data_IF_398745874244
#
_entry.id   IF_398745874244
#
_cell.length_a   1.000
_cell.length_b   1.000
_cell.length_c   1.000
_cell.angle_alpha   90.00
_cell.angle_beta   90.00
_cell.angle_gamma   90.00
#
_symmetry.space_group_name_H-M   'P 1'
#
loop_
_entity.id
_entity.type
_entity.pdbx_description
1 polymer ?
#
# COMPACT_ATOMS: atom_id res chain seq x y z
N UNK A 1 -10.52 -1.53 0.67
CA UNK A 1 -9.13 -0.62 1.49
C UNK A 1 -8.74 -2.33 1.79
N UNK A 2 -7.56 -2.43 2.35
CA UNK A 2 -7.29 -2.88 3.63
C UNK A 2 -5.86 -2.51 3.67
N UNK A 3 -5.45 -3.05 5.35
CA UNK A 3 -4.03 -2.62 5.92
C UNK A 3 -3.47 -3.69 6.16
N UNK A 4 -2.36 -4.49 6.44
CA UNK A 4 -1.04 -5.06 6.74
C UNK A 4 -0.01 -4.08 7.60
N UNK A 5 0.43 -5.23 7.97
CA UNK A 5 1.82 -4.79 8.78
C UNK A 5 2.80 -5.95 8.99
N UNK A 6 4.07 -5.30 8.46
CA UNK A 6 5.69 -6.47 8.24
C UNK A 6 6.33 -5.72 8.89
N UNK A 7 7.48 -6.46 9.00
CA UNK A 7 8.66 -6.00 9.73
C UNK A 7 9.32 -5.03 9.11
N UNK A 8 9.93 -4.09 9.45
CA UNK A 8 10.37 -3.07 8.88
C UNK A 8 11.30 -3.33 7.15
N UNK A 9 12.29 -4.12 8.15
CA UNK A 9 13.47 -4.96 6.96
C UNK A 9 12.66 -5.25 5.79
N UNK A 10 11.15 -5.83 5.27
CA UNK A 10 10.33 -6.63 4.55
C UNK A 10 10.32 -5.12 3.68
N UNK A 11 10.65 -4.12 4.03
CA UNK A 11 10.60 -3.01 2.47
C UNK A 11 11.18 -2.88 1.63
N UNK A 12 12.58 -3.70 1.49
CA UNK A 12 13.23 -3.62 0.44
C UNK A 12 12.38 -4.83 -0.71
N UNK A 13 11.73 -5.86 0.23
CA UNK A 13 10.70 -6.80 -0.71
C UNK A 13 9.53 -6.64 -0.81
N UNK A 14 9.08 -5.26 -0.77
CA UNK A 14 7.66 -4.63 -1.24
C UNK A 14 6.70 -6.00 -2.51
N UNK A 15 7.98 -5.58 -3.84
CA UNK A 15 7.13 -6.14 -4.99
C UNK A 15 6.88 -7.41 -4.68
N UNK A 16 7.62 -8.55 -3.54
CA UNK A 16 7.57 -9.87 -3.38
C UNK A 16 6.05 -9.63 -2.65
N UNK A 17 6.48 -9.22 -1.98
CA UNK A 17 4.72 -9.11 -0.68
C UNK A 17 3.64 -8.92 -1.26
N UNK A 18 3.73 -7.63 -2.54
CA UNK A 18 2.14 -7.85 -3.11
C UNK A 18 2.18 -8.64 -4.33
N UNK A 19 3.10 -9.82 -4.64
CA UNK A 19 3.67 -10.53 -5.95
C UNK A 19 3.46 -10.32 -6.94
N UNK A 20 3.95 -8.89 -7.36
CA UNK A 20 4.27 -8.59 -7.99
C UNK A 20 5.36 -8.48 -9.21
N UNK A 21 5.57 -7.84 -10.27
CA UNK A 21 6.82 -8.08 -11.05
C UNK A 21 7.36 -6.27 -10.67
N UNK A 22 8.69 -6.28 -10.26
CA UNK A 22 9.46 -5.49 -9.88
C UNK A 22 9.48 -4.65 -11.29
N UNK A 23 9.24 -3.01 -11.30
CA UNK A 23 8.34 -2.31 -11.84
C UNK A 23 7.25 -1.98 -12.20
N UNK A 24 6.51 -2.79 -11.98
CA UNK A 24 5.06 -3.14 -12.30
C UNK A 24 4.51 -1.67 -10.96
N UNK A 25 5.31 -1.25 -9.73
CA UNK A 25 5.05 -0.47 -8.96
C UNK A 25 6.42 0.61 -9.00
N UNK A 26 5.01 1.70 -9.27
CA UNK A 26 5.65 3.20 -9.97
C UNK A 26 5.50 4.41 -8.55
N UNK A 27 6.43 4.54 -8.45
CA UNK A 27 6.30 6.11 -7.20
C UNK A 27 5.30 7.09 -7.59
N UNK A 28 4.42 7.34 -6.85
CA UNK A 28 3.72 8.69 -6.97
C UNK A 28 4.69 10.12 -5.95
N UNK A 29 5.54 9.45 -5.34
CA UNK A 29 6.28 10.78 -4.86
C UNK A 29 7.52 10.65 -4.59
N UNK A 30 7.93 12.09 -5.14
CA UNK A 30 9.29 11.87 -5.20
C UNK A 30 10.09 11.75 -3.83
N UNK A 31 9.67 11.86 -3.01
CA UNK A 31 10.22 11.65 -1.50
C UNK A 31 9.26 11.28 -0.53
N UNK A 32 9.20 10.55 0.97
CA UNK A 32 8.54 10.32 1.26
C UNK A 32 7.80 10.97 2.26
N UNK A 33 6.42 11.34 2.04
CA UNK A 33 5.68 12.47 2.55
C UNK A 33 5.92 12.19 4.83
N UNK A 34 6.30 13.10 5.03
CA UNK A 34 6.34 13.20 6.66
C UNK A 34 5.17 13.84 7.15
N UNK A 35 4.44 13.13 7.82
CA UNK A 35 3.33 13.35 8.76
C UNK A 35 3.58 13.81 10.79
N UNK A 36 2.74 14.31 11.34
CA UNK A 36 3.00 14.53 13.06
C UNK A 36 3.47 13.12 13.41
N UNK A 37 2.57 11.91 12.77
CA UNK A 37 2.52 10.95 13.27
C UNK A 37 3.13 9.48 12.55
N UNK A 38 3.66 9.78 11.60
CA UNK A 38 3.73 8.78 10.35
C UNK A 38 4.72 9.49 9.15
N UNK A 39 5.42 8.67 8.58
CA UNK A 39 6.06 8.56 7.05
C UNK A 39 5.46 7.59 6.62
N UNK A 40 5.11 8.78 5.11
CA UNK A 40 4.63 7.19 4.23
C UNK A 40 5.05 7.23 2.48
N UNK A 41 5.15 7.00 1.70
CA UNK A 41 5.49 7.00 0.51
C UNK A 41 3.98 6.02 -0.51
N UNK A 42 3.64 6.56 -1.49
CA UNK A 42 2.80 6.62 -2.07
C UNK A 42 3.15 5.76 -3.57
N UNK A 43 2.46 4.49 -4.14
CA UNK A 43 2.84 4.03 -5.36
C UNK A 43 1.33 3.89 -6.17
N UNK A 44 1.79 3.98 -7.47
CA UNK A 44 0.68 3.15 -8.59
C UNK A 44 1.14 1.97 -8.52
N UNK A 45 0.13 0.79 -8.67
CA UNK A 45 0.63 -0.68 -9.10
C UNK A 45 -0.34 -0.74 -10.49
N UNK A 46 0.32 -0.94 -11.69
CA UNK A 46 -0.12 -0.95 -13.13
C UNK A 46 0.22 -2.57 -13.22
N UNK A 47 -0.97 -4.15 -13.36
CA UNK A 47 -0.87 -5.21 -13.39
C UNK A 47 -1.98 -5.09 -14.79
N UNK A 48 -1.53 -5.69 -15.94
CA UNK A 48 -2.70 -5.69 -17.09
C UNK A 48 -3.36 -4.40 -17.29
N UNK A 49 -3.10 -3.64 -17.23
CA UNK A 49 -4.27 -2.39 -17.53
C UNK A 49 -4.66 -2.25 -16.02
N UNK A 50 -5.18 -3.21 -14.98
CA UNK A 50 -5.86 -2.69 -13.75
C UNK A 50 -4.86 -2.45 -12.61
N UNK A 51 -5.10 -1.02 -12.37
CA UNK A 51 -4.48 -0.12 -10.97
C UNK A 51 -4.91 -0.08 -9.83
N UNK A 52 -4.35 0.29 -8.95
CA UNK A 52 -4.66 0.42 -7.24
C UNK A 52 -3.13 1.10 -6.53
N UNK A 53 -3.68 1.82 -5.68
CA UNK A 53 -3.24 2.75 -5.44
C UNK A 53 -2.41 2.13 -4.11
N UNK A 54 -1.25 1.92 -3.60
CA UNK A 54 -0.39 1.32 -2.07
C UNK A 54 0.10 2.23 -1.93
N UNK A 55 0.00 2.22 -0.24
CA UNK A 55 0.68 3.21 0.51
C UNK A 55 1.51 2.67 1.27
N UNK A 56 2.38 2.63 1.41
CA UNK A 56 3.47 1.99 2.53
C UNK A 56 4.30 3.28 3.04
N UNK A 57 4.11 3.28 4.54
CA UNK A 57 5.08 3.48 5.84
C UNK A 57 4.77 3.12 6.80
N UNK A 58 5.25 4.31 8.08
CA UNK A 58 5.30 3.62 9.29
C UNK A 58 4.40 4.40 10.08
N UNK A 59 3.63 3.79 11.04
CA UNK A 59 3.45 4.11 12.02
C UNK A 59 4.04 4.32 13.47
N UNK A 60 3.44 5.21 13.86
CA UNK A 60 4.21 5.37 15.55
C UNK A 60 3.74 4.16 16.53
N UNK A 61 2.50 3.76 15.90
CA UNK A 61 2.22 2.66 17.68
C UNK A 61 2.71 1.13 16.79
N UNK A 62 3.92 0.92 15.94
CA UNK A 62 4.40 0.03 15.18
C UNK A 62 5.93 0.06 14.79
N UNK A 63 6.52 1.04 15.48
CA UNK A 63 7.57 1.48 14.98
C UNK A 63 8.91 0.84 14.00
N UNK A 64 8.77 -0.79 14.86
CA UNK A 64 9.39 -1.57 14.07
C UNK A 64 8.39 -2.49 12.96
N UNK A 65 7.51 -1.70 12.13
CA UNK A 65 6.85 -2.26 11.11
C UNK A 65 6.58 -1.32 10.14
N UNK A 66 6.94 -1.83 8.96
CA UNK A 66 6.38 -1.28 7.56
C UNK A 66 4.49 -1.48 7.62
N UNK A 67 3.59 -0.53 7.65
CA UNK A 67 2.53 -0.63 7.24
C UNK A 67 1.85 -0.36 5.37
N UNK A 68 1.48 -1.57 5.27
CA UNK A 68 0.91 -1.31 3.53
C UNK A 68 -0.52 -1.50 3.45
N UNK A 69 -0.97 0.25 2.70
CA UNK A 69 -2.53 -0.06 2.45
C UNK A 69 -2.91 0.22 1.32
N UNK A 70 -3.54 -1.28 0.79
CA UNK A 70 -4.16 -1.24 -0.60
C UNK A 70 -5.69 -0.64 -0.71
N UNK A 71 -5.49 0.34 -1.46
CA UNK A 71 -6.80 1.26 -1.45
C UNK A 71 -7.24 1.72 -2.66
N UNK A 72 -8.83 1.55 -2.99
CA UNK A 72 -9.28 2.24 -4.05
C UNK A 72 -10.15 3.84 -4.03
N UNK A 73 -9.66 3.79 -3.07
CA UNK A 73 -10.21 5.25 -2.22
C UNK A 73 -9.03 6.63 -2.61
N UNK A 74 -9.60 6.96 -3.87
CA UNK A 74 -8.28 7.65 -4.15
C UNK A 74 -8.31 9.33 -4.09
N UNK A 75 -9.55 9.55 -3.72
CA UNK A 75 -10.09 11.09 -3.35
C UNK A 75 -9.39 11.73 -2.02
N UNK A 76 -9.39 10.33 -1.01
CA UNK A 76 -8.51 10.86 0.20
C UNK A 76 -7.03 11.25 -0.50
N UNK A 77 -6.79 10.72 -1.66
CA UNK A 77 -4.78 11.00 -1.73
C UNK A 77 -4.22 11.95 -2.89
N UNK A 78 -5.52 12.18 -3.74
CA UNK A 78 -5.09 12.93 -5.08
C UNK A 78 -6.56 13.95 -5.82
N UNK A 79 -6.36 14.87 -6.13
CA UNK A 79 -7.10 15.28 -7.03
C UNK A 79 -7.40 15.20 -8.53
N UNK A 80 -7.04 13.52 -8.67
CA UNK A 80 -7.22 13.63 -10.45
C UNK A 80 -8.80 12.57 -10.91
N UNK A 81 -9.59 13.23 -11.50
CA UNK A 81 -10.63 13.01 -11.41
C UNK A 81 -11.03 11.96 -12.34
N UNK A 82 -10.69 11.14 -13.16
CA UNK A 82 -10.80 10.49 -13.99
C UNK A 82 -9.81 8.91 -13.70
N UNK A 83 -9.69 8.60 -12.71
CA UNK A 83 -8.70 7.49 -12.40
C UNK A 83 -10.12 6.49 -12.04
N UNK A 84 -10.14 4.59 -12.22
CA UNK A 84 -10.76 4.20 -11.86
C UNK A 84 -10.33 3.05 -11.58
N UNK A 85 -10.01 2.93 -9.79
CA UNK A 85 -9.25 1.41 -9.95
C UNK A 85 -9.94 0.48 -9.64
N UNK A 86 -9.16 -0.54 -9.70
CA UNK A 86 -9.57 -1.96 -10.14
C UNK A 86 -9.75 -2.74 -8.44
N UNK A 87 -11.21 -3.15 -8.74
CA UNK A 87 -11.39 -3.88 -7.02
C UNK A 87 -10.70 -4.97 -6.96
N UNK A 88 -10.86 -6.01 -8.39
CA UNK A 88 -10.39 -6.92 -8.29
C UNK A 88 -9.11 -7.27 -7.81
N UNK A 89 -8.49 -6.51 -8.64
CA UNK A 89 -6.68 -6.35 -8.16
C UNK A 89 -6.46 -5.76 -6.54
N UNK A 90 -6.98 -5.15 -6.21
CA UNK A 90 -7.32 -4.84 -4.84
C UNK A 90 -7.26 -5.87 -3.96
N UNK A 91 -8.60 -6.44 -3.80
CA UNK A 91 -8.92 -7.98 -3.31
C UNK A 91 -7.73 -9.04 -3.63
N UNK A 92 -7.30 -9.19 -4.73
CA UNK A 92 -6.36 -10.18 -4.79
C UNK A 92 -4.82 -9.50 -4.26
N UNK A 93 -4.48 -8.72 -4.22
CA UNK A 93 -3.56 -7.88 -2.99
C UNK A 93 -3.89 -8.23 -1.61
N UNK A 94 -4.74 -7.46 -1.16
CA UNK A 94 -5.03 -8.26 0.56
C UNK A 94 -4.86 -9.72 0.40
N UNK A 95 -5.39 -10.86 -0.40
CA UNK A 95 -5.04 -12.13 -0.50
C UNK A 95 -3.79 -12.46 -0.54
N UNK A 96 -2.89 -11.57 -1.11
CA UNK A 96 -1.03 -11.88 -1.33
C UNK A 96 -0.80 -11.68 -0.29
N UNK A 97 -1.17 -10.17 0.51
CA UNK A 97 -0.48 -9.90 2.24
C UNK A 97 -0.84 -10.62 3.08
N UNK A 98 -2.18 -11.05 2.72
CA UNK A 98 -2.53 -12.33 4.14
C UNK A 98 -1.88 -13.41 3.65
N UNK A 99 -1.48 -13.89 2.93
CA UNK A 99 -1.14 -15.20 2.64
C UNK A 99 0.78 -15.39 3.16
N UNK A 100 0.88 -13.95 2.95
CA UNK A 100 2.50 -13.61 3.53
C UNK A 100 2.60 -13.37 4.91
N UNK A 101 1.16 -13.69 5.32
CA UNK A 101 1.94 -13.51 6.99
C UNK A 101 1.64 -11.82 7.53
N UNK A 102 0.87 -11.30 6.53
CA UNK A 102 0.54 -10.16 6.93
C UNK A 102 -0.37 -9.79 8.44
N UNK A 103 0.19 -8.71 9.47
CA UNK A 103 -0.60 -8.66 10.55
C UNK A 103 -1.69 -7.51 9.82
N UNK A 104 -3.32 -7.85 9.98
CA UNK A 104 -4.24 -7.16 9.50
C UNK A 104 -4.28 -6.24 10.60
N UNK A 105 -4.35 -4.49 10.18
CA UNK A 105 -4.69 -3.70 11.20
C UNK A 105 -6.17 -2.93 11.68
N UNK A 106 -7.25 -3.59 10.34
CA UNK A 106 -8.42 -2.93 9.99
C UNK A 106 -8.15 -1.86 9.82
N UNK A 107 -9.18 -1.82 9.45
CA UNK A 107 -9.74 0.30 8.91
C UNK A 107 -10.16 1.30 10.10
N UNK A 108 -9.26 1.32 10.86
CA UNK A 108 -8.85 2.25 11.94
C UNK A 108 -10.23 2.80 12.36
N UNK A 109 -11.01 1.93 12.94
CA UNK A 109 -11.82 2.06 13.74
C UNK A 109 -11.45 1.40 15.14
N UNK A 110 -10.30 2.12 16.06
CA UNK A 110 -9.94 1.43 16.97
C UNK A 110 -7.93 1.16 16.89
#
# INVERSE_FOLDING_TARGET
>A
MCEYAFPAAERKRLPELLGVVAGSLTPLDESPIQRRVSTYQRFVLDENGARVLIVVGTRWMLPENITILVTDDWRRFFRLSTWRPDKRLRLLLCDRLKSRGGLYLDHGRG
#
